data_IF_900637674931
#
_entry.id   IF_900637674931
#
_cell.length_a   1.000
_cell.length_b   1.000
_cell.length_c   1.000
_cell.angle_alpha   90.00
_cell.angle_beta   90.00
_cell.angle_gamma   90.00
#
_symmetry.space_group_name_H-M   'P 1'
#
loop_
_entity.id
_entity.type
_entity.pdbx_description
1 polymer ?
#
# COMPACT_ATOMS: atom_id res chain seq x y z
N UNK A 1 3.31 3.14 -23.50
CA UNK A 1 4.55 2.87 -22.52
C UNK A 1 3.79 1.70 -21.71
N UNK A 2 4.94 0.57 -21.40
CA UNK A 2 4.65 -0.59 -20.84
C UNK A 2 4.42 -0.71 -19.04
N UNK A 3 3.73 -0.58 -18.35
CA UNK A 3 3.56 -0.64 -17.14
C UNK A 3 4.77 -1.93 -16.62
N UNK A 4 5.91 -1.62 -16.03
CA UNK A 4 7.36 -2.44 -15.57
C UNK A 4 5.86 -2.78 -14.20
N UNK A 5 5.55 -3.75 -14.45
CA UNK A 5 4.97 -4.54 -13.58
C UNK A 5 5.73 -4.80 -12.18
N UNK A 6 6.01 -3.71 -11.47
CA UNK A 6 6.68 -3.60 -10.18
C UNK A 6 5.94 -4.37 -9.42
N UNK A 7 6.73 -5.65 -8.69
CA UNK A 7 5.85 -6.88 -8.22
C UNK A 7 6.54 -6.12 -6.90
N UNK A 8 5.98 -5.98 -6.48
CA UNK A 8 6.07 -5.91 -4.97
C UNK A 8 5.64 -7.14 -4.15
N UNK A 9 6.57 -7.51 -2.89
CA UNK A 9 6.60 -8.78 -1.99
C UNK A 9 5.59 -8.68 -1.30
N UNK A 10 5.14 -9.77 -0.34
CA UNK A 10 4.02 -9.95 -0.23
C UNK A 10 4.32 -9.38 1.56
N UNK A 11 5.53 -9.19 2.18
CA UNK A 11 5.87 -8.81 3.11
C UNK A 11 6.12 -7.34 2.87
N UNK A 12 6.10 -6.26 1.94
CA UNK A 12 6.41 -4.83 1.71
C UNK A 12 5.03 -5.00 1.99
N UNK A 13 4.23 -5.45 1.06
CA UNK A 13 2.76 -4.88 1.07
C UNK A 13 1.76 -5.15 2.38
N UNK A 14 2.22 -5.58 3.52
CA UNK A 14 1.68 -6.22 4.89
C UNK A 14 2.82 -4.83 5.51
N UNK A 15 4.00 -4.76 5.67
CA UNK A 15 4.65 -3.34 6.34
C UNK A 15 3.81 -2.12 5.71
N UNK A 16 3.67 -1.79 4.37
CA UNK A 16 2.84 -0.56 3.98
C UNK A 16 1.13 -0.72 4.53
N UNK A 17 0.62 -1.37 4.36
CA UNK A 17 -0.82 -1.22 4.98
C UNK A 17 -0.53 -1.23 6.85
N UNK A 18 0.70 -1.82 7.07
CA UNK A 18 0.45 -1.71 8.53
C UNK A 18 1.19 -0.48 9.17
N UNK A 19 2.16 -0.01 8.17
CA UNK A 19 2.75 1.55 8.41
C UNK A 19 1.29 2.42 8.59
N UNK A 20 0.65 2.34 7.53
CA UNK A 20 -0.52 3.53 7.75
C UNK A 20 -1.78 3.20 8.11
N UNK A 21 -1.57 2.05 8.91
CA UNK A 21 -3.09 1.89 9.64
C UNK A 21 -2.63 1.95 11.65
N UNK A 22 -1.60 1.64 11.81
CA UNK A 22 -0.84 2.12 13.10
C UNK A 22 -0.55 3.44 13.21
N UNK A 23 -0.08 4.10 12.52
CA UNK A 23 -0.01 5.80 12.13
C UNK A 23 -0.69 6.67 12.27
N UNK A 24 -2.20 5.63 11.61
CA UNK A 24 -3.33 6.81 10.83
C UNK A 24 -3.06 7.70 10.09
N UNK A 25 -1.84 7.26 9.08
CA UNK A 25 -1.56 7.78 8.19
C UNK A 25 -3.01 8.11 6.51
N UNK A 26 -3.04 9.19 6.10
CA UNK A 26 -3.81 8.90 5.29
C UNK A 26 -3.01 8.39 3.82
N UNK A 27 -3.82 7.35 3.08
CA UNK A 27 -3.19 6.82 1.56
C UNK A 27 -1.93 7.63 1.33
N UNK A 28 -2.82 8.92 1.15
CA UNK A 28 -1.42 10.07 0.01
C UNK A 28 0.03 10.26 0.66
N UNK A 29 -0.14 9.84 2.17
CA UNK A 29 0.96 10.19 2.68
C UNK A 29 1.61 9.09 2.93
N UNK A 30 1.34 7.88 3.38
CA UNK A 30 1.61 6.35 3.39
C UNK A 30 2.30 6.08 1.87
N UNK A 31 1.51 6.60 0.48
CA UNK A 31 2.33 6.51 -0.13
C UNK A 31 3.55 7.09 -0.87
N UNK A 32 3.44 8.27 -0.54
CA UNK A 32 4.54 9.44 -0.42
C UNK A 32 5.57 8.93 -0.11
N UNK A 33 5.75 8.60 1.54
CA UNK A 33 7.03 7.65 2.45
C UNK A 33 7.43 7.00 1.69
N UNK A 34 6.54 5.84 1.01
CA UNK A 34 7.29 4.46 0.95
C UNK A 34 7.40 4.38 -1.06
N UNK A 35 7.27 5.84 -1.26
CA UNK A 35 7.07 5.82 -2.72
C UNK A 35 6.93 5.05 -3.72
N UNK A 36 4.93 4.53 -3.54
CA UNK A 36 4.23 4.29 -3.82
C UNK A 36 3.32 4.71 -4.66
N UNK A 37 2.70 4.15 -5.54
CA UNK A 37 1.51 5.37 -6.21
C UNK A 37 0.28 4.80 -5.18
N UNK A 38 -0.34 5.92 -4.72
CA UNK A 38 -1.70 6.14 -3.93
C UNK A 38 -2.57 4.91 -4.14
N UNK A 39 -2.92 4.97 -5.76
CA UNK A 39 -3.85 3.83 -6.50
C UNK A 39 -3.64 2.67 -5.93
N UNK A 40 -2.11 2.53 -5.48
CA UNK A 40 -1.55 0.53 -5.68
C UNK A 40 -1.77 0.67 -3.67
N UNK A 41 -1.21 2.21 -2.80
CA UNK A 41 -1.03 1.71 -1.39
C UNK A 41 -2.87 1.59 -0.73
N UNK A 42 -3.75 2.41 -2.11
CA UNK A 42 -5.58 2.23 -1.35
C UNK A 42 -5.28 1.02 -1.70
N UNK A 43 -5.74 0.92 -2.89
CA UNK A 43 -6.06 -1.48 -2.92
C UNK A 43 -5.59 -1.96 -2.10
N UNK A 44 -4.68 -1.57 -1.06
CA UNK A 44 -3.96 -3.15 -0.31
C UNK A 44 -4.49 -2.60 0.82
N UNK A 45 -4.81 -1.34 1.13
CA UNK A 45 -5.49 -1.06 2.76
C UNK A 45 -6.81 -1.63 2.65
N UNK A 46 -7.72 -1.11 1.47
CA UNK A 46 -8.66 -1.56 1.00
C UNK A 46 -8.67 -2.91 1.48
N UNK A 47 -8.02 -3.50 0.74
CA UNK A 47 -8.09 -4.92 0.66
C UNK A 47 -7.84 -5.81 2.26
N UNK A 48 -7.07 -4.92 2.80
CA UNK A 48 -6.60 -5.80 4.18
C UNK A 48 -7.97 -4.89 5.29
N UNK A 49 -8.48 -3.74 5.12
CA UNK A 49 -9.51 -3.61 5.89
C UNK A 49 -11.10 -4.46 5.51
N UNK A 50 -10.58 -4.79 4.32
CA UNK A 50 -11.98 -6.05 4.05
C UNK A 50 -11.98 -7.46 4.50
N UNK A 51 -10.74 -7.86 5.03
CA UNK A 51 -9.65 -9.17 5.66
C UNK A 51 -9.75 -9.90 4.45
N UNK A 52 -9.41 -9.48 2.91
CA UNK A 52 -8.62 -9.82 2.14
C UNK A 52 -7.44 -10.90 2.01
N UNK A 53 -7.02 -11.00 3.25
CA UNK A 53 -5.38 -10.79 3.13
C UNK A 53 -4.93 -12.28 3.28
#
# INVERSE_FOLDING_TARGET
>A
MSRKNQRYSKEFKAEAVRTVLENQLSISEGASRLSLPEGTLGQWVTAARKGLG
#
